data_IF_106847123430
#
_entry.id   IF_106847123430
#
_cell.length_a   1.000
_cell.length_b   1.000
_cell.length_c   1.000
_cell.angle_alpha   90.00
_cell.angle_beta   90.00
_cell.angle_gamma   90.00
#
_symmetry.space_group_name_H-M   'P 1'
#
loop_
_entity.id
_entity.type
_entity.pdbx_description
1 polymer ?
#
# COMPACT_ATOMS: atom_id res chain seq x y z
N UNK A 1 1.21 -0.53 10.43
CA UNK A 1 1.30 -1.82 10.18
C UNK A 1 -0.20 -2.33 10.26
N UNK A 2 -1.08 -2.50 11.44
CA UNK A 2 -2.15 -2.60 11.90
C UNK A 2 -3.33 -2.45 10.71
N UNK A 3 -3.18 -0.91 10.55
CA UNK A 3 -4.42 -0.37 9.70
C UNK A 3 -4.59 -0.78 8.34
N UNK A 4 -3.05 -0.87 7.83
CA UNK A 4 -2.97 -1.49 6.58
C UNK A 4 -3.14 -3.18 6.70
N UNK A 5 -2.58 -3.98 7.48
CA UNK A 5 -2.96 -5.32 6.98
C UNK A 5 -4.42 -5.28 7.53
N UNK A 6 -5.44 -4.82 8.58
CA UNK A 6 -6.64 -4.79 8.57
C UNK A 6 -7.28 -4.30 7.18
N UNK A 7 -6.97 -3.53 6.32
CA UNK A 7 -7.66 -3.23 5.53
C UNK A 7 -7.40 -3.84 3.82
N UNK A 8 -5.99 -4.42 4.02
CA UNK A 8 -5.87 -5.52 2.77
C UNK A 8 -6.51 -7.19 3.55
N UNK A 9 -6.21 -7.40 4.40
CA UNK A 9 -6.86 -8.55 5.22
C UNK A 9 -4.92 -9.54 4.15
N UNK A 10 -3.72 -9.10 4.51
CA UNK A 10 -2.58 -9.74 4.20
C UNK A 10 -2.23 -9.82 5.32
N UNK A 11 -1.04 -10.10 5.69
CA UNK A 11 0.03 -10.63 6.96
C UNK A 11 0.76 -9.25 6.84
N UNK A 12 1.28 -9.05 8.05
CA UNK A 12 2.40 -8.23 8.84
C UNK A 12 3.52 -8.36 7.70
N UNK A 13 4.57 -9.47 7.44
CA UNK A 13 5.28 -9.48 6.87
C UNK A 13 5.05 -8.57 5.67
N UNK A 14 4.08 -9.07 4.64
CA UNK A 14 3.45 -8.26 3.30
C UNK A 14 3.59 -7.02 3.53
N UNK A 15 2.75 -6.76 4.53
CA UNK A 15 2.99 -5.26 5.08
C UNK A 15 3.81 -4.68 5.26
N UNK A 16 5.38 -4.76 5.92
CA UNK A 16 6.59 -4.17 6.21
C UNK A 16 7.06 -4.87 4.43
N UNK A 17 7.26 -5.82 3.90
CA UNK A 17 7.68 -5.80 2.77
C UNK A 17 7.36 -4.41 1.89
N UNK A 18 6.14 -4.18 1.70
CA UNK A 18 5.31 -2.90 1.19
C UNK A 18 5.96 -1.62 1.46
N UNK A 19 5.91 -2.04 3.36
CA UNK A 19 6.28 -0.34 3.70
C UNK A 19 7.97 0.28 3.27
N UNK A 20 8.75 -0.62 2.99
CA UNK A 20 10.24 -0.48 2.98
C UNK A 20 10.22 -0.77 1.46
N UNK A 21 9.59 -0.62 0.74
CA UNK A 21 9.38 -0.90 -0.95
C UNK A 21 9.32 0.75 -1.02
N UNK A 22 9.74 1.09 -2.18
CA UNK A 22 9.51 2.94 -3.02
C UNK A 22 7.90 2.62 -2.97
N UNK A 23 7.04 2.42 -2.99
CA UNK A 23 5.55 2.31 -3.27
C UNK A 23 4.94 2.59 -1.24
N UNK A 24 5.83 1.97 -0.77
CA UNK A 24 5.51 2.29 1.27
C UNK A 24 6.27 4.06 0.99
N UNK A 25 7.24 4.58 0.68
CA UNK A 25 7.27 5.92 0.18
C UNK A 25 6.00 6.67 -0.11
N UNK A 26 6.17 6.10 -1.31
CA UNK A 26 4.41 7.47 -1.12
C UNK A 26 3.22 6.92 -1.04
N UNK A 27 3.01 6.11 -0.25
CA UNK A 27 2.21 5.96 0.92
C UNK A 27 2.35 7.00 1.85
N UNK A 28 3.80 7.10 2.61
CA UNK A 28 4.21 7.65 3.40
C UNK A 28 4.21 9.04 3.09
N UNK A 29 4.23 9.86 1.90
CA UNK A 29 3.78 10.93 1.41
C UNK A 29 2.59 11.71 1.91
N UNK A 30 1.70 10.29 1.58
CA UNK A 30 -0.10 10.87 1.75
C UNK A 30 -0.10 10.88 2.90
N UNK A 31 0.21 10.19 3.98
CA UNK A 31 0.27 10.13 5.43
C UNK A 31 1.05 11.56 5.98
N UNK A 32 1.97 12.32 5.52
CA UNK A 32 3.06 13.17 5.43
C UNK A 32 1.67 14.64 5.59
N UNK A 33 1.50 14.08 3.75
CA UNK A 33 0.24 15.35 3.62
C UNK A 33 -0.93 15.47 4.87
N UNK A 34 -1.85 14.31 5.18
CA UNK A 34 -2.21 14.24 6.35
C UNK A 34 -1.68 14.86 7.71
N UNK A 35 -1.14 14.24 8.24
CA UNK A 35 -0.05 15.04 9.21
C UNK A 35 -0.20 16.83 8.91
N UNK A 36 0.37 17.03 7.75
CA UNK A 36 0.26 18.71 7.20
C UNK A 36 -1.07 19.47 7.58
N UNK A 37 -2.39 18.85 7.10
CA UNK A 37 -3.14 19.12 7.33
C UNK A 37 -4.00 19.11 8.76
N UNK A 38 -3.06 19.08 9.69
CA UNK A 38 -3.23 18.37 11.03
C UNK A 38 -3.93 17.86 12.11
N UNK A 39 -4.41 16.25 11.16
CA UNK A 39 -4.45 15.24 11.90
C UNK A 39 -3.56 14.85 12.37
N UNK A 40 -4.24 14.02 13.78
CA UNK A 40 -3.19 12.92 14.17
C UNK A 40 -2.77 11.92 13.49
N UNK A 41 -1.92 11.88 14.56
CA UNK A 41 -0.72 10.50 13.21
C UNK A 41 -1.69 9.11 12.70
N UNK A 42 -2.59 8.59 13.99
CA UNK A 42 -3.22 7.71 13.73
C UNK A 42 -4.33 7.58 12.84
N UNK A 43 -5.23 9.36 12.63
CA UNK A 43 -5.95 9.46 11.79
C UNK A 43 -5.23 9.23 10.03
N UNK A 44 -4.21 10.35 9.94
CA UNK A 44 -3.56 10.27 9.09
C UNK A 44 -3.14 9.12 8.49
N UNK A 45 -2.54 8.08 8.80
CA UNK A 45 -2.84 6.54 8.46
C UNK A 45 -4.44 6.12 8.38
N UNK A 46 -5.11 6.14 8.74
CA UNK A 46 -6.54 5.58 8.44
C UNK A 46 -7.06 6.44 7.04
N UNK A 47 -6.18 7.61 6.77
CA UNK A 47 -6.71 8.82 5.79
C UNK A 47 -6.00 8.30 4.55
N UNK A 48 -5.08 8.37 4.86
CA UNK A 48 -3.92 6.91 3.81
C UNK A 48 -4.34 5.73 3.35
N UNK A 49 -4.87 5.18 3.96
CA UNK A 49 -5.16 3.78 4.20
C UNK A 49 -6.56 3.81 3.23
N UNK A 50 -7.93 4.76 3.67
CA UNK A 50 -8.83 4.62 3.08
C UNK A 50 -8.63 5.50 1.76
N UNK A 51 -8.06 6.38 1.41
CA UNK A 51 -7.33 7.06 0.16
C UNK A 51 -7.30 5.59 -0.70
N UNK A 52 -6.16 5.00 -0.43
CA UNK A 52 -5.69 4.03 -1.18
C UNK A 52 -6.59 2.76 -1.86
N UNK A 53 -7.36 2.85 -0.74
CA UNK A 53 -8.23 1.38 -0.92
C UNK A 53 -9.30 1.65 -1.67
N UNK A 54 -9.56 3.32 -1.74
CA UNK A 54 -10.48 3.70 -2.70
C UNK A 54 -10.11 3.76 -4.11
N UNK A 55 -8.68 4.02 -4.07
CA UNK A 55 -7.94 3.96 -5.99
C UNK A 55 -8.18 2.51 -6.50
N UNK A 56 -8.16 2.33 -7.39
CA UNK A 56 -8.12 1.23 -8.51
C UNK A 56 -6.93 1.01 -9.27
N UNK A 57 -6.40 -0.56 -9.45
CA UNK A 57 -5.23 -0.66 -10.54
C UNK A 57 -6.03 -0.28 -11.66
N UNK A 58 -5.13 0.48 -12.29
CA UNK A 58 -5.72 0.80 -13.47
C UNK A 58 -4.64 -0.27 -14.77
N UNK A 59 -5.52 -0.20 -15.78
CA UNK A 59 -4.45 -0.97 -17.14
C UNK A 59 -3.07 -0.77 -17.38
N UNK A 60 -2.66 0.57 -16.87
CA UNK A 60 -1.28 0.54 -17.38
C UNK A 60 -0.22 -0.55 -16.01
N UNK A 61 -0.78 0.06 -14.91
CA UNK A 61 -0.12 -0.84 -13.18
C UNK A 61 0.13 -2.08 -13.57
N UNK A 62 -1.72 -2.60 -14.12
CA UNK A 62 -1.36 -4.00 -14.44
C UNK A 62 -0.95 -4.54 -15.61
N UNK A 63 -0.20 -3.88 -16.53
CA UNK A 63 0.67 -4.62 -17.64
C UNK A 63 2.15 -4.36 -17.02
N UNK A 64 2.36 -3.50 -16.25
CA UNK A 64 3.55 -2.79 -15.83
C UNK A 64 4.29 -3.92 -14.67
N UNK A 65 3.08 -4.27 -13.80
CA UNK A 65 3.55 -5.50 -12.80
C UNK A 65 2.74 -6.58 -12.77
N UNK A 66 2.13 -6.64 -13.65
CA UNK A 66 1.60 -7.79 -13.19
C UNK A 66 -0.31 -8.07 -12.42
N UNK A 67 -0.64 -6.91 -12.13
CA UNK A 67 -1.50 -6.70 -10.86
C UNK A 67 -2.58 -6.79 -11.35
N UNK A 68 -3.67 -7.32 -10.95
CA UNK A 68 -4.95 -7.44 -11.77
C UNK A 68 -5.90 -6.33 -11.36
N UNK A 69 -6.23 -5.46 -12.30
CA UNK A 69 -6.76 -4.26 -12.81
C UNK A 69 -8.15 -4.22 -12.13
N UNK A 70 -8.51 -4.57 -10.63
CA UNK A 70 -9.98 -5.09 -10.18
C UNK A 70 -9.97 -4.94 -8.89
N UNK A 71 -8.63 -4.79 -8.26
CA UNK A 71 -7.82 -4.52 -7.04
C UNK A 71 -8.03 -3.10 -6.76
N UNK A 72 -8.07 -2.67 -5.24
CA UNK A 72 -7.83 -1.36 -4.32
C UNK A 72 -6.23 -1.65 -4.49
N UNK A 73 -5.53 0.23 -5.12
CA UNK A 73 -4.37 -0.09 -5.34
C UNK A 73 -3.76 -0.13 -3.50
N UNK A 74 -4.33 -0.42 -2.27
CA UNK A 74 -3.17 -0.39 -1.22
C UNK A 74 -3.12 -2.15 -1.64
N UNK A 75 -4.18 -2.93 -1.84
CA UNK A 75 -4.35 -4.59 -1.80
C UNK A 75 -3.48 -4.96 -2.87
N UNK A 76 -3.15 -4.34 -3.90
CA UNK A 76 -2.60 -4.43 -5.22
C UNK A 76 -1.20 -4.49 -4.42
N UNK A 77 -0.39 -3.49 -4.52
CA UNK A 77 1.25 -3.12 -4.23
C UNK A 77 1.46 -3.94 -3.12
N UNK A 78 0.67 -4.23 -1.94
CA UNK A 78 1.22 -4.98 -0.99
C UNK A 78 1.40 -6.43 -1.12
N UNK A 79 0.62 -7.16 -1.70
CA UNK A 79 1.01 -8.56 -2.85
C UNK A 79 1.95 -8.22 -3.45
N UNK A 80 2.21 -7.38 -4.54
CA UNK A 80 2.78 -7.20 -4.92
C UNK A 80 4.45 -7.27 -4.85
N UNK A 81 4.60 -6.46 -3.56
CA UNK A 81 5.89 -6.53 -3.19
C UNK A 81 6.30 -7.60 -2.05
N UNK A 82 5.26 -8.06 -1.39
CA UNK A 82 5.77 -9.46 -0.98
C UNK A 82 5.98 -10.53 -2.27
N UNK A 83 5.67 -10.56 -3.54
CA UNK A 83 6.30 -11.77 -4.26
C UNK A 83 7.45 -11.42 -5.02
N UNK A 84 7.45 -9.55 -5.01
CA UNK A 84 9.12 -9.42 -5.52
C UNK A 84 10.24 -10.01 -5.01
N UNK A 85 9.66 -9.39 -3.18
CA UNK A 85 10.81 -9.63 -2.38
C UNK A 85 10.86 -11.09 -2.31
N UNK A 86 10.21 -12.02 -2.56
CA UNK A 86 10.61 -13.42 -2.56
C UNK A 86 11.41 -13.89 -3.62
N UNK A 87 11.20 -13.27 -5.01
CA UNK A 87 11.73 -13.59 -6.18
C UNK A 87 13.29 -13.10 -5.99
N UNK A 88 13.65 -12.03 -5.31
CA UNK A 88 15.08 -11.36 -5.28
C UNK A 88 15.48 -12.91 -3.72
N UNK A 89 14.67 -12.86 -3.02
CA UNK A 89 15.67 -13.87 -2.00
C UNK A 89 15.73 -15.39 -2.23
N UNK A 90 15.33 -16.61 -3.62
CA UNK A 90 15.24 -17.37 -4.33
C UNK A 90 16.35 -17.57 -4.77
#
# INVERSE_FOLDING_TARGET
MTAIAEATGQPSEAVRTFLDSRYGRHFADDVHNALYDGHALPDAIAAATKKWMGWKIGRRNSRDYGIPSHLPYLTGFVIHCEIVEEELVA
#
